data_IF_050355420282
#
_entry.id   IF_050355420282
#
_cell.length_a   1.000
_cell.length_b   1.000
_cell.length_c   1.000
_cell.angle_alpha   90.00
_cell.angle_beta   90.00
_cell.angle_gamma   90.00
#
_symmetry.space_group_name_H-M   'P 1'
#
loop_
_entity.id
_entity.type
_entity.pdbx_description
1 polymer ?
#
# COMPACT_ATOMS: atom_id res chain seq x y z
N UNK A 1 22.05 -25.33 61.19
CA UNK A 1 20.80 -25.42 59.58
C UNK A 1 20.89 -27.19 59.43
N UNK A 2 19.55 -27.40 59.51
CA UNK A 2 19.94 -29.38 59.05
C UNK A 2 20.45 -29.51 58.08
N UNK A 3 21.07 -30.56 57.42
CA UNK A 3 21.31 -30.98 56.14
C UNK A 3 20.25 -30.84 54.61
N UNK A 4 19.04 -31.26 55.79
CA UNK A 4 17.70 -31.60 54.77
C UNK A 4 17.01 -29.85 54.35
N UNK A 5 17.59 -29.09 55.07
CA UNK A 5 17.44 -27.37 55.25
C UNK A 5 17.83 -27.14 53.92
N UNK A 6 19.36 -27.04 53.82
CA UNK A 6 20.32 -26.79 53.04
C UNK A 6 20.37 -26.94 51.67
N UNK A 7 19.59 -28.29 51.14
CA UNK A 7 19.36 -29.43 50.13
C UNK A 7 17.98 -28.41 49.31
N UNK A 8 16.84 -28.21 50.29
CA UNK A 8 15.63 -27.79 49.98
C UNK A 8 15.94 -25.99 49.04
N UNK A 9 16.98 -25.26 50.03
CA UNK A 9 17.80 -23.79 49.08
C UNK A 9 18.64 -23.87 48.37
N UNK A 10 19.00 -24.97 48.01
CA UNK A 10 19.89 -25.68 46.70
C UNK A 10 18.79 -25.96 45.51
N UNK A 11 17.81 -26.61 45.87
CA UNK A 11 16.97 -26.89 44.46
C UNK A 11 15.61 -25.32 44.34
N UNK A 12 15.55 -24.47 45.42
CA UNK A 12 15.19 -23.25 44.84
C UNK A 12 16.10 -22.38 44.12
N UNK A 13 17.00 -22.08 44.58
CA UNK A 13 18.04 -21.60 44.20
C UNK A 13 18.34 -22.16 42.51
N UNK A 14 18.62 -23.04 42.20
CA UNK A 14 18.76 -23.87 40.78
C UNK A 14 17.29 -23.58 40.08
N UNK A 15 16.68 -24.30 40.56
CA UNK A 15 15.25 -23.47 39.92
C UNK A 15 15.26 -22.03 39.22
N UNK A 16 15.25 -21.27 39.94
CA UNK A 16 15.75 -19.57 39.76
C UNK A 16 16.58 -19.35 38.54
N UNK A 17 17.46 -19.81 38.90
CA UNK A 17 18.42 -20.00 38.14
C UNK A 17 18.27 -20.48 36.33
N UNK A 18 17.57 -21.71 36.56
CA UNK A 18 16.94 -22.20 35.34
C UNK A 18 15.58 -21.68 34.58
N UNK A 19 15.00 -20.25 35.77
CA UNK A 19 13.97 -19.67 35.01
C UNK A 19 14.67 -18.85 34.30
N UNK A 20 15.79 -18.51 34.92
CA UNK A 20 16.31 -16.78 33.73
C UNK A 20 17.43 -17.68 32.72
N UNK A 21 17.78 -18.80 32.99
CA UNK A 21 18.77 -19.28 31.82
C UNK A 21 17.46 -19.27 30.27
N UNK A 22 16.26 -19.71 30.66
CA UNK A 22 15.31 -20.16 29.76
C UNK A 22 14.54 -19.01 29.38
N UNK A 23 14.84 -17.69 29.58
CA UNK A 23 13.91 -16.78 29.13
C UNK A 23 14.61 -16.50 27.33
N UNK A 24 13.49 -16.54 26.51
CA UNK A 24 13.29 -16.51 25.33
C UNK A 24 14.43 -15.63 24.56
N UNK A 25 15.25 -15.26 23.44
CA UNK A 25 16.11 -14.66 23.18
C UNK A 25 15.08 -13.25 22.76
N UNK A 26 15.59 -12.06 23.14
CA UNK A 26 14.46 -10.95 22.26
C UNK A 26 15.02 -10.70 21.39
N UNK A 27 14.66 -10.66 20.27
CA UNK A 27 14.89 -10.63 18.88
C UNK A 27 15.15 -8.84 18.71
N UNK A 28 16.64 -8.59 17.86
CA UNK A 28 17.47 -7.36 18.39
C UNK A 28 16.07 -6.72 17.70
N UNK A 29 15.87 -4.93 17.84
CA UNK A 29 14.72 -4.26 17.23
C UNK A 29 15.60 -3.97 15.87
N UNK A 30 15.25 -3.80 14.89
CA UNK A 30 15.62 -3.88 13.57
C UNK A 30 15.88 -2.33 13.29
N UNK A 31 16.96 -1.39 12.88
CA UNK A 31 17.14 -0.44 12.62
C UNK A 31 16.59 0.56 11.73
N UNK A 32 15.99 1.87 11.89
CA UNK A 32 15.11 3.00 10.97
C UNK A 32 16.77 2.98 10.39
N UNK A 33 17.14 3.30 8.92
CA UNK A 33 18.51 3.69 8.01
C UNK A 33 17.85 5.31 7.56
N UNK A 34 17.06 5.48 7.42
CA UNK A 34 16.08 7.33 7.07
C UNK A 34 15.15 7.27 7.60
N UNK A 35 14.41 8.35 7.70
CA UNK A 35 13.15 8.71 8.31
C UNK A 35 12.74 9.88 8.38
N UNK A 36 11.79 10.30 7.19
CA UNK A 36 10.91 11.90 7.01
C UNK A 36 9.80 12.01 7.59
N UNK A 37 9.28 13.31 8.13
CA UNK A 37 7.56 12.86 8.33
C UNK A 37 7.48 14.74 8.93
N UNK A 38 6.64 15.09 7.39
CA UNK A 38 6.52 16.65 7.50
C UNK A 38 4.62 16.29 7.41
N UNK A 39 4.16 17.67 8.29
CA UNK A 39 2.77 18.06 8.72
C UNK A 39 2.42 18.97 8.49
N UNK A 40 1.49 19.83 7.50
CA UNK A 40 1.52 21.11 6.69
C UNK A 40 0.09 21.58 8.02
N UNK A 41 0.00 23.13 7.63
CA UNK A 41 -0.61 23.88 8.41
C UNK A 41 -2.34 23.32 7.96
N UNK A 42 -2.46 23.15 6.49
CA UNK A 42 -3.80 22.83 6.03
C UNK A 42 -3.95 21.53 5.66
N UNK A 43 -3.28 20.51 6.75
CA UNK A 43 -3.86 19.36 6.61
C UNK A 43 -3.02 18.15 5.97
N UNK A 44 -2.12 18.18 5.02
CA UNK A 44 -1.66 17.77 4.14
C UNK A 44 -0.29 17.07 4.84
N UNK A 45 -0.18 16.09 4.78
CA UNK A 45 1.07 15.43 4.98
C UNK A 45 2.11 14.19 4.23
N UNK A 46 3.59 14.51 4.60
CA UNK A 46 3.89 13.26 4.09
C UNK A 46 4.76 12.48 4.64
N UNK A 47 4.83 11.22 4.80
CA UNK A 47 5.96 10.88 5.30
C UNK A 47 6.84 9.92 4.57
N UNK A 48 8.01 9.40 4.85
CA UNK A 48 8.97 8.47 4.77
C UNK A 48 9.52 7.45 5.62
N UNK A 49 9.73 6.14 5.35
CA UNK A 49 11.06 5.59 6.07
C UNK A 49 11.48 4.00 5.48
N UNK A 50 12.96 4.04 6.01
CA UNK A 50 13.78 2.81 5.60
C UNK A 50 14.18 2.25 6.07
N UNK A 51 14.01 1.12 6.86
CA UNK A 51 14.65 -0.33 7.26
C UNK A 51 15.47 -0.95 7.15
N UNK A 52 16.40 -1.50 8.05
CA UNK A 52 18.04 -1.96 7.79
C UNK A 52 17.45 -3.39 6.96
N UNK A 53 15.99 -3.93 7.12
CA UNK A 53 15.78 -4.90 6.36
C UNK A 53 15.27 -5.49 5.14
N UNK A 54 15.25 -3.44 4.11
CA UNK A 54 15.06 -3.35 2.86
C UNK A 54 13.67 -3.11 3.08
N UNK A 55 12.55 -2.89 3.81
CA UNK A 55 11.33 -2.15 3.73
C UNK A 55 11.27 -0.80 3.63
N UNK A 56 10.94 -0.11 2.87
CA UNK A 56 11.33 0.87 2.17
C UNK A 56 9.43 1.36 2.55
N UNK A 57 8.55 2.99 2.75
CA UNK A 57 7.38 3.37 2.76
C UNK A 57 7.45 4.29 2.53
N UNK A 58 6.25 5.21 1.62
CA UNK A 58 6.25 6.50 1.72
C UNK A 58 5.12 6.79 1.73
N UNK A 59 4.09 7.56 2.04
CA UNK A 59 2.73 8.08 2.04
C UNK A 59 2.77 9.83 2.03
N UNK A 60 1.69 9.97 1.02
CA UNK A 60 1.53 11.92 1.35
C UNK A 60 -0.38 11.60 1.24
N UNK A 61 -0.27 12.19 1.92
CA UNK A 61 -2.36 12.86 2.02
C UNK A 61 -2.67 13.84 1.37
N UNK A 62 -3.46 14.57 1.07
CA UNK A 62 -3.86 15.93 1.03
C UNK A 62 -5.58 15.92 1.32
N UNK A 63 -5.89 17.40 2.07
CA UNK A 63 -7.54 17.19 2.28
C UNK A 63 -8.15 17.18 1.31
N UNK A 64 -9.98 16.47 1.44
CA UNK A 64 -10.20 16.69 -0.25
C UNK A 64 -10.82 18.49 -0.10
N UNK A 65 -11.68 18.62 -1.19
CA UNK A 65 -11.80 20.05 -1.73
C UNK A 65 -12.63 21.01 -0.44
N UNK A 66 -12.06 22.22 0.15
CA UNK A 66 -12.26 22.80 0.98
C UNK A 66 -13.82 22.98 0.77
N UNK A 67 -14.62 22.98 1.73
CA UNK A 67 -16.06 23.47 1.80
C UNK A 67 -17.04 22.30 2.24
N UNK A 68 -16.65 21.15 2.11
CA UNK A 68 -17.32 20.05 2.58
C UNK A 68 -17.08 19.77 3.64
N UNK A 69 -17.73 19.50 4.91
CA UNK A 69 -17.63 19.25 6.01
C UNK A 69 -17.78 17.86 6.02
N UNK A 70 -16.55 16.98 6.52
CA UNK A 70 -16.54 15.54 5.79
C UNK A 70 -15.56 15.42 4.59
N UNK A 71 -15.32 16.29 3.81
CA UNK A 71 -14.34 15.88 2.92
C UNK A 71 -13.06 14.88 2.79
N UNK A 72 -13.23 13.56 2.04
CA UNK A 72 -12.56 12.70 2.58
C UNK A 72 -10.76 13.33 1.95
N UNK A 73 -10.00 12.49 3.01
CA UNK A 73 -8.79 12.51 2.77
C UNK A 73 -8.34 11.51 1.39
N UNK A 74 -7.20 12.39 0.23
CA UNK A 74 -6.61 11.56 -0.53
C UNK A 74 -5.46 11.37 -0.48
N UNK A 75 -5.41 10.02 0.21
CA UNK A 75 -4.02 9.35 0.23
C UNK A 75 -3.43 8.71 -0.92
N UNK A 76 -2.04 8.95 -1.24
CA UNK A 76 -1.01 8.24 -2.24
C UNK A 76 0.29 7.77 -1.21
N UNK A 77 0.19 6.44 -1.59
CA UNK A 77 1.47 5.81 -1.32
C UNK A 77 2.34 4.83 -1.95
N UNK A 78 3.73 4.62 -1.28
CA UNK A 78 4.35 3.11 -2.16
C UNK A 78 5.24 2.53 -0.87
N UNK A 79 5.11 1.23 -0.75
CA UNK A 79 6.19 0.39 0.37
C UNK A 79 6.73 -1.02 -0.37
N UNK A 80 7.71 -1.20 -0.04
CA UNK A 80 8.36 -1.92 -0.99
C UNK A 80 9.15 -2.90 0.53
N UNK A 81 9.03 -4.07 0.24
CA UNK A 81 9.90 -5.25 0.93
C UNK A 81 10.61 -6.63 0.20
N UNK A 82 11.60 -7.12 0.56
CA UNK A 82 12.02 -8.13 0.16
C UNK A 82 11.26 -8.83 0.41
N UNK A 83 10.94 -9.96 -0.75
CA UNK A 83 9.79 -11.41 -1.21
C UNK A 83 10.96 -12.17 -0.39
N UNK A 84 10.40 -13.52 -0.67
CA UNK A 84 11.02 -15.01 -0.17
C UNK A 84 11.79 -15.19 -0.84
N UNK A 85 11.84 -14.79 -2.46
CA UNK A 85 12.70 -15.23 -3.43
C UNK A 85 14.47 -14.01 -3.42
N UNK A 86 14.15 -13.00 -2.95
CA UNK A 86 14.61 -11.82 -2.54
C UNK A 86 14.75 -10.56 -3.80
N UNK A 87 13.44 -10.96 -4.74
CA UNK A 87 12.83 -9.87 -5.63
C UNK A 87 12.10 -9.40 -4.50
N UNK A 88 12.01 -7.87 -5.15
CA UNK A 88 11.54 -6.61 -4.24
C UNK A 88 10.01 -6.99 -4.88
N UNK A 89 9.21 -6.83 -3.42
CA UNK A 89 7.76 -6.55 -3.57
C UNK A 89 7.32 -5.38 -3.41
N UNK A 90 7.00 -4.57 -4.40
CA UNK A 90 6.38 -2.85 -4.82
C UNK A 90 4.70 -3.27 -4.89
N UNK A 91 4.70 -2.23 -3.77
CA UNK A 91 2.89 -1.89 -3.65
C UNK A 91 2.71 -0.42 -3.81
N UNK A 92 2.00 0.22 -5.69
CA UNK A 92 1.22 1.69 -5.08
C UNK A 92 0.30 2.12 -5.06
N UNK A 93 -0.39 2.38 -4.06
CA UNK A 93 -1.29 2.98 -3.52
C UNK A 93 -2.11 4.33 -3.75
N UNK A 94 -3.44 4.24 -4.08
CA UNK A 94 -4.51 5.39 -3.41
C UNK A 94 -5.71 4.68 -2.76
N UNK A 95 -6.15 6.11 -1.80
CA UNK A 95 -7.26 5.66 -0.67
C UNK A 95 -7.47 6.75 -1.08
N UNK A 96 -9.06 6.98 -1.31
CA UNK A 96 -10.05 8.02 -1.74
C UNK A 96 -11.46 8.01 -0.93
N UNK A 97 -12.71 8.38 -1.78
CA UNK A 97 -13.66 8.09 -1.18
C UNK A 97 -14.52 7.20 -1.61
N UNK A 98 -13.74 6.03 -2.51
CA UNK A 98 -14.35 4.95 -3.22
C UNK A 98 -13.31 3.58 -2.21
N UNK A 99 -12.37 3.95 -1.42
CA UNK A 99 -11.74 3.24 -0.93
C UNK A 99 -10.12 2.77 -1.13
N UNK A 100 -9.50 1.75 -1.11
CA UNK A 100 -8.21 1.70 -0.87
C UNK A 100 -8.31 0.87 -2.43
N UNK A 101 -7.24 1.60 -3.31
CA UNK A 101 -6.54 0.89 -4.73
C UNK A 101 -5.64 0.68 -4.20
N UNK A 102 -5.10 -0.77 -5.04
CA UNK A 102 -3.70 -0.90 -4.94
C UNK A 102 -3.51 -1.85 -6.30
N UNK A 103 -1.93 -1.39 -6.21
CA UNK A 103 -1.15 -1.71 -7.91
C UNK A 103 0.33 -2.44 -7.23
N UNK A 104 0.22 -3.51 -7.84
CA UNK A 104 1.54 -4.08 -7.93
C UNK A 104 1.34 -5.57 -8.22
N UNK A 105 2.80 -5.78 -8.88
CA UNK A 105 2.84 -6.78 -9.73
C UNK A 105 2.22 -8.47 -9.79
N UNK A 106 2.26 -8.62 -8.26
CA UNK A 106 1.99 -9.80 -7.29
C UNK A 106 0.59 -9.62 -7.15
N UNK A 107 -0.19 -9.03 -7.53
CA UNK A 107 -1.57 -8.38 -6.87
C UNK A 107 -2.15 -9.38 -7.87
N UNK A 108 -3.51 -9.57 -7.90
CA UNK A 108 -4.79 -10.05 -8.75
C UNK A 108 -5.10 -9.15 -9.20
N UNK A 109 -5.02 -9.65 -10.95
CA UNK A 109 -5.58 -8.49 -11.76
C UNK A 109 -6.81 -9.36 -12.25
N UNK A 110 -7.93 -8.16 -13.09
CA UNK A 110 -9.28 -9.07 -13.41
C UNK A 110 -8.85 -9.52 -14.60
N UNK A 111 -9.61 -10.84 -14.78
CA UNK A 111 -9.51 -11.41 -15.92
C UNK A 111 -9.67 -10.35 -17.13
N UNK A 112 -8.75 -10.90 -18.60
CA UNK A 112 -9.26 -9.90 -19.60
C UNK A 112 -10.19 -10.28 -20.11
N UNK A 113 -10.76 -8.87 -20.82
CA UNK A 113 -12.24 -8.79 -21.48
C UNK A 113 -12.08 -10.00 -22.36
N UNK A 114 -13.38 -11.08 -22.76
CA UNK A 114 -13.38 -11.77 -24.17
C UNK A 114 -13.18 -10.95 -25.03
N UNK A 115 -12.26 -11.39 -26.05
CA UNK A 115 -12.09 -11.06 -27.48
C UNK A 115 -13.54 -10.26 -28.02
N UNK A 116 -14.82 -11.22 -27.94
CA UNK A 116 -15.71 -10.91 -28.95
C UNK A 116 -16.63 -9.78 -27.85
N UNK A 117 -16.48 -9.38 -26.86
CA UNK A 117 -16.83 -7.96 -25.81
C UNK A 117 -15.91 -6.91 -26.71
N UNK A 118 -14.43 -7.04 -26.84
CA UNK A 118 -13.75 -5.96 -27.44
C UNK A 118 -14.10 -5.75 -28.61
N UNK A 119 -14.48 -6.60 -29.26
CA UNK A 119 -14.53 -6.70 -30.59
C UNK A 119 -16.13 -5.25 -31.10
N UNK A 120 -17.30 -6.18 -30.44
CA UNK A 120 -18.50 -5.33 -29.85
C UNK A 120 -18.36 -3.91 -30.23
N UNK A 121 -17.13 -3.43 -28.65
CA UNK A 121 -16.86 -2.12 -28.21
C UNK A 121 -16.22 -1.28 -29.53
N UNK A 122 -15.24 -2.05 -30.28
CA UNK A 122 -14.52 -1.58 -31.15
C UNK A 122 -15.62 -1.15 -32.51
N UNK A 123 -16.40 -2.09 -32.65
CA UNK A 123 -17.13 -2.25 -33.64
C UNK A 123 -18.71 -0.89 -33.68
N UNK A 124 -19.03 -0.88 -32.05
CA UNK A 124 -19.96 0.47 -31.57
C UNK A 124 -18.88 1.84 -32.27
N UNK A 125 -18.11 1.65 -31.17
CA UNK A 125 -16.92 3.17 -31.55
C UNK A 125 -16.74 2.95 -33.13
N UNK A 126 -16.87 2.37 -33.90
CA UNK A 126 -16.34 2.82 -35.61
C UNK A 126 -17.89 3.09 -36.60
N UNK A 127 -18.86 2.88 -35.25
CA UNK A 127 -20.04 2.68 -36.36
C UNK A 127 -20.70 4.04 -35.90
N UNK A 128 -20.58 4.71 -34.48
CA UNK A 128 -20.57 5.80 -33.88
C UNK A 128 -20.14 6.95 -35.31
N UNK A 129 -19.08 6.68 -35.10
CA UNK A 129 -18.13 7.75 -36.21
C UNK A 129 -18.49 8.22 -37.28
N UNK A 130 -18.90 6.84 -37.98
CA UNK A 130 -19.44 6.64 -39.36
C UNK A 130 -21.12 7.69 -39.21
N UNK A 131 -21.60 6.80 -38.42
CA UNK A 131 -23.10 7.80 -38.45
C UNK A 131 -23.03 9.20 -38.21
N UNK A 132 -21.58 9.94 -37.66
CA UNK A 132 -21.70 11.18 -36.77
C UNK A 132 -20.92 11.68 -38.51
N UNK A 133 -20.14 11.19 -39.10
CA UNK A 133 -19.07 11.86 -40.51
C UNK A 133 -20.66 11.78 -41.77
N UNK A 134 -21.78 10.63 -41.68
CA UNK A 134 -23.14 11.09 -42.70
C UNK A 134 -23.71 11.46 -42.06
N UNK A 135 -23.94 12.51 -40.69
CA UNK A 135 -24.80 13.25 -40.33
C UNK A 135 -24.41 14.81 -40.18
N UNK A 136 -22.84 14.84 -41.45
CA UNK A 136 -22.49 15.87 -41.27
C UNK A 136 -23.28 16.96 -42.59
N UNK A 137 -23.78 17.95 -42.79
CA UNK A 137 -24.74 18.56 -43.29
C UNK A 137 -23.64 19.21 -45.03
N UNK A 138 -23.30 18.28 -46.08
CA UNK A 138 -23.07 19.12 -46.75
C UNK A 138 -22.71 20.67 -47.34
N UNK A 139 -21.74 21.17 -46.49
CA UNK A 139 -21.75 22.97 -46.78
C UNK A 139 -21.90 23.15 -48.57
N UNK A 140 -23.08 22.97 -48.66
CA UNK A 140 -22.92 23.85 -50.32
C UNK A 140 -22.75 25.17 -50.28
N UNK A 141 -21.43 25.46 -50.85
CA UNK A 141 -20.87 27.16 -50.99
C UNK A 141 -22.14 27.74 -51.21
N UNK A 142 -22.46 28.55 -50.79
CA UNK A 142 -23.31 29.95 -51.50
C UNK A 142 -22.26 30.37 -52.39
N UNK A 143 -22.93 30.30 -53.47
CA UNK A 143 -22.49 30.79 -54.80
C UNK A 143 -22.86 32.11 -54.83
N UNK A 144 -22.41 33.00 -54.84
CA UNK A 144 -22.84 35.18 -55.12
C UNK A 144 -23.73 34.85 -56.27
#
# INVERSE_FOLDING_TARGET
MTPSRMLSFAIVALALIAVVAAQPAQPEPLRILDQSQDILPDGSFQYSYKTENGISVEANGQPGPPGEEGSPIHISGRYEYPGEDGTPIVVTYTADDTGFHAEGNHLPTPHPIPEAIARSIQLNAASSNVRAQREQPKSYGRRF
#
